data_IF_795080347537
#
_entry.id   IF_795080347537
#
_cell.length_a   1.000
_cell.length_b   1.000
_cell.length_c   1.000
_cell.angle_alpha   90.00
_cell.angle_beta   90.00
_cell.angle_gamma   90.00
#
_symmetry.space_group_name_H-M   'P 1'
#
loop_
_entity.id
_entity.type
_entity.pdbx_description
1 polymer ?
#
# COMPACT_ATOMS: atom_id res chain seq x y z
N UNK A 1 7.58 -13.44 5.95
CA UNK A 1 6.56 -13.00 5.51
C UNK A 1 6.04 -11.66 5.87
N UNK A 2 6.25 -10.37 5.78
CA UNK A 2 6.61 -9.05 6.14
C UNK A 2 7.64 -8.66 6.53
N UNK A 3 8.26 -8.39 5.64
CA UNK A 3 9.65 -7.46 6.14
C UNK A 3 9.91 -6.34 5.60
N UNK A 4 8.58 -5.50 4.59
CA UNK A 4 8.67 -4.38 4.34
C UNK A 4 7.00 -3.10 4.44
N UNK A 5 6.26 -3.88 5.25
CA UNK A 5 4.87 -3.18 5.35
C UNK A 5 4.22 -3.27 3.85
N UNK A 6 4.17 -4.75 3.39
CA UNK A 6 3.34 -4.75 2.48
C UNK A 6 1.94 -5.62 2.82
N UNK A 7 1.03 -5.15 2.11
CA UNK A 7 -0.38 -5.76 2.09
C UNK A 7 -0.60 -6.76 1.18
N UNK A 8 -0.57 -8.08 1.42
CA UNK A 8 -0.49 -9.47 0.51
C UNK A 8 -1.78 -10.21 1.00
N UNK A 9 -2.17 -10.72 -0.51
CA UNK A 9 -3.56 -11.67 -0.62
C UNK A 9 -2.83 -12.78 -1.00
N UNK A 10 -2.22 -14.15 0.25
CA UNK A 10 -2.05 -15.19 -0.06
C UNK A 10 -3.45 -16.50 -0.10
N UNK A 11 -3.09 -17.63 -1.21
CA UNK A 11 -4.05 -18.97 -1.33
C UNK A 11 -3.48 -19.68 -0.40
N UNK A 12 -3.42 -20.15 0.78
CA UNK A 12 -3.34 -21.72 1.22
C UNK A 12 -5.33 -22.80 0.56
N UNK A 13 -3.93 -23.89 0.07
CA UNK A 13 -4.99 -25.53 -0.34
C UNK A 13 -4.93 -25.83 0.59
N UNK A 14 -4.85 -25.95 1.64
CA UNK A 14 -4.34 -26.94 3.01
C UNK A 14 -4.01 -25.96 4.26
N UNK A 15 -5.05 -25.30 5.53
CA UNK A 15 -4.54 -24.70 6.37
C UNK A 15 -3.96 -25.68 7.36
N UNK A 16 -3.36 -26.87 7.18
CA UNK A 16 -3.36 -27.85 8.11
C UNK A 16 -1.85 -28.33 8.00
N UNK A 17 -1.18 -28.63 6.67
CA UNK A 17 -0.09 -29.02 6.01
C UNK A 17 0.73 -28.00 5.36
N UNK A 18 0.22 -26.88 5.46
CA UNK A 18 1.20 -25.73 4.60
C UNK A 18 1.79 -25.99 3.54
N UNK A 19 0.74 -26.98 2.70
CA UNK A 19 1.49 -27.93 1.21
C UNK A 19 1.49 -26.77 -0.05
N UNK A 20 0.78 -25.64 0.05
CA UNK A 20 0.68 -24.88 -1.41
C UNK A 20 0.62 -23.46 -0.67
N UNK A 21 1.27 -22.49 -1.10
CA UNK A 21 0.81 -20.81 -0.84
C UNK A 21 1.02 -20.12 -2.03
N UNK A 22 0.46 -19.81 -2.38
CA UNK A 22 0.05 -18.99 -4.04
C UNK A 22 0.18 -17.67 -3.50
N UNK A 23 0.92 -17.01 -4.22
CA UNK A 23 0.83 -15.31 -4.10
C UNK A 23 -0.19 -14.85 -4.70
N UNK A 24 -1.46 -14.22 -4.20
CA UNK A 24 -2.19 -14.01 -5.34
C UNK A 24 -2.34 -12.12 -5.98
N UNK A 25 -2.02 -11.31 -4.74
CA UNK A 25 -1.58 -9.68 -4.33
C UNK A 25 -0.42 -9.71 -4.06
N UNK A 26 -0.22 -8.20 -4.44
CA UNK A 26 1.52 -8.10 -3.32
C UNK A 26 1.45 -6.65 -3.64
N UNK A 27 1.03 -5.81 -4.31
CA UNK A 27 0.59 -4.54 -4.12
C UNK A 27 -0.71 -3.77 -3.96
N UNK A 28 -0.73 -2.09 -3.27
CA UNK A 28 -1.74 -1.56 -2.91
C UNK A 28 -2.33 -1.77 -1.65
N UNK A 29 -3.48 -1.98 -1.57
CA UNK A 29 -3.82 -2.75 0.00
C UNK A 29 -5.18 -2.96 -0.28
N UNK A 30 -5.49 -4.27 0.16
CA UNK A 30 -6.86 -5.26 0.18
C UNK A 30 -7.45 -4.69 1.42
N UNK A 31 -8.71 -4.81 1.69
CA UNK A 31 -9.44 -4.65 2.69
C UNK A 31 -10.89 -5.13 1.95
N UNK A 32 -11.24 -6.08 3.00
CA UNK A 32 -12.81 -6.11 3.07
C UNK A 32 -13.15 -7.76 1.72
N UNK A 33 -12.18 -8.88 2.16
CA UNK A 33 -12.32 -9.80 1.07
C UNK A 33 -13.51 -10.46 1.43
N UNK A 34 -14.31 -10.72 0.65
CA UNK A 34 -15.68 -11.85 0.27
C UNK A 34 -15.43 -13.04 -0.53
N UNK A 35 -14.66 -14.21 -0.11
CA UNK A 35 -14.92 -14.94 -0.93
C UNK A 35 -16.34 -15.79 -1.29
N UNK A 36 -15.91 -15.65 -3.04
CA UNK A 36 -17.23 -16.22 -3.53
C UNK A 36 -17.23 -18.00 -2.58
N UNK A 37 -18.69 -18.38 -1.88
CA UNK A 37 -18.77 -19.46 -1.76
C UNK A 37 -19.61 -20.79 -2.85
N UNK A 38 -19.52 -19.68 -3.73
CA UNK A 38 -20.12 -20.96 -4.78
C UNK A 38 -18.81 -21.57 -5.60
N UNK A 39 -18.89 -22.72 -6.36
CA UNK A 39 -17.77 -22.88 -7.08
C UNK A 39 -17.20 -22.22 -8.36
N UNK A 40 -17.27 -21.15 -8.56
CA UNK A 40 -16.49 -20.30 -8.88
C UNK A 40 -15.70 -19.43 -7.87
N UNK A 41 -14.53 -20.35 -8.11
CA UNK A 41 -13.44 -19.73 -7.84
C UNK A 41 -12.98 -18.31 -8.42
N UNK A 42 -13.43 -17.23 -7.52
CA UNK A 42 -13.61 -15.73 -7.25
C UNK A 42 -13.66 -15.41 -5.87
N UNK A 43 -13.06 -13.98 -5.65
CA UNK A 43 -13.50 -13.32 -4.55
C UNK A 43 -13.87 -11.47 -4.97
N UNK A 44 -14.33 -11.22 -4.19
CA UNK A 44 -14.55 -9.72 -4.79
C UNK A 44 -14.12 -8.71 -2.83
N UNK A 45 -13.12 -8.15 -3.25
CA UNK A 45 -12.72 -6.65 -2.46
C UNK A 45 -12.42 -5.93 -2.34
N UNK A 46 -12.49 -4.76 -1.29
CA UNK A 46 -11.83 -3.54 -1.55
C UNK A 46 -10.31 -3.20 -1.61
N UNK A 47 -10.07 -2.16 -2.84
CA UNK A 47 -8.38 -1.73 -2.92
C UNK A 47 -8.20 -0.45 -3.58
N UNK A 48 -7.31 -0.15 -2.41
CA UNK A 48 -6.71 1.26 -2.55
C UNK A 48 -4.87 1.03 -3.02
N UNK A 49 -4.35 1.93 -3.63
CA UNK A 49 -3.36 2.34 -3.20
C UNK A 49 -2.38 3.95 -3.08
N UNK A 50 -1.32 4.20 -2.66
CA UNK A 50 -0.90 5.61 -2.97
C UNK A 50 -1.55 6.30 -4.19
N UNK A 51 -1.13 5.57 -5.39
CA UNK A 51 -2.26 6.62 -6.35
C UNK A 51 -3.62 6.28 -6.64
N UNK A 52 -4.20 5.50 -6.31
CA UNK A 52 -5.81 5.54 -6.28
C UNK A 52 -6.59 5.22 -5.19
N UNK A 53 -7.68 6.02 -5.06
CA UNK A 53 -8.51 5.77 -4.20
C UNK A 53 -9.28 4.54 -4.33
N UNK A 54 -9.64 4.21 -3.32
CA UNK A 54 -10.66 2.89 -2.87
C UNK A 54 -11.65 2.27 -3.89
N UNK A 55 -11.25 1.05 -4.53
CA UNK A 55 -12.98 1.16 -5.61
C UNK A 55 -12.78 -0.79 -5.12
N UNK A 56 -14.09 -1.48 -5.60
CA UNK A 56 -14.68 -2.48 -5.56
C UNK A 56 -13.79 -3.09 -6.55
N UNK A 57 -13.63 -4.31 -6.42
CA UNK A 57 -12.46 -4.97 -7.27
C UNK A 57 -13.00 -6.48 -7.26
N UNK A 58 -12.91 -7.70 -8.16
CA UNK A 58 -13.30 -9.16 -8.05
C UNK A 58 -12.03 -9.18 -8.70
N UNK A 59 -11.06 -10.30 -7.82
CA UNK A 59 -10.72 -11.44 -8.33
C UNK A 59 -10.85 -12.41 -8.99
N UNK A 60 -10.69 -13.32 -9.53
CA UNK A 60 -10.51 -14.79 -9.92
C UNK A 60 -9.71 -15.69 -10.10
N UNK A 61 -9.20 -16.97 -10.06
CA UNK A 61 -8.31 -17.45 -9.48
C UNK A 61 -7.24 -17.57 -10.87
N UNK A 62 -7.72 -17.31 -11.99
CA UNK A 62 -7.08 -17.05 -13.22
C UNK A 62 -5.91 -16.26 -13.33
N UNK A 63 -6.10 -15.31 -12.07
CA UNK A 63 -5.20 -14.26 -11.67
C UNK A 63 -5.56 -12.73 -11.99
N UNK A 64 -6.62 -13.21 -13.00
CA UNK A 64 -7.70 -11.43 -13.11
C UNK A 64 -7.97 -10.72 -12.58
N UNK A 65 -7.78 -9.80 -12.07
CA UNK A 65 -8.23 -8.21 -11.29
C UNK A 65 -9.38 -7.50 -12.18
N UNK A 66 -10.15 -7.26 -11.97
CA UNK A 66 -11.21 -6.44 -12.68
C UNK A 66 -11.83 -5.36 -11.42
N UNK A 67 -11.94 -4.16 -11.79
CA UNK A 67 -12.89 -3.13 -11.16
C UNK A 67 -14.43 -3.26 -11.32
N UNK A 68 -15.00 -3.05 -10.31
CA UNK A 68 -16.50 -3.29 -10.32
C UNK A 68 -17.16 -1.92 -10.55
N UNK A 69 -16.49 -1.09 -9.73
CA UNK A 69 -16.46 0.33 -9.27
C UNK A 69 -15.82 1.12 -10.20
N UNK A 70 -16.45 2.74 -10.33
CA UNK A 70 -15.25 3.61 -10.71
C UNK A 70 -15.74 4.81 -9.84
N UNK A 71 -16.31 5.01 -8.89
CA UNK A 71 -17.17 6.10 -8.59
C UNK A 71 -15.83 7.31 -8.27
N UNK A 72 -15.08 7.52 -8.09
CA UNK A 72 -13.66 8.49 -7.79
C UNK A 72 -13.47 8.95 -9.40
N UNK A 73 -13.27 8.25 -10.73
CA UNK A 73 -12.86 8.45 -11.71
C UNK A 73 -13.12 9.92 -12.20
N UNK A 74 -14.49 10.52 -12.13
CA UNK A 74 -14.84 11.69 -12.23
C UNK A 74 -14.26 12.67 -11.42
N UNK A 75 -14.00 12.85 -10.75
CA UNK A 75 -12.88 13.46 -9.23
C UNK A 75 -11.64 12.98 -9.26
N UNK A 76 -10.60 12.78 -9.97
CA UNK A 76 -10.00 12.12 -10.09
C UNK A 76 -9.33 12.71 -11.29
N UNK A 77 -10.18 13.08 -12.62
CA UNK A 77 -9.94 13.82 -13.51
C UNK A 77 -10.33 15.28 -13.44
N UNK A 78 -10.39 15.96 -12.40
CA UNK A 78 -10.71 17.30 -11.89
C UNK A 78 -9.11 17.36 -10.89
N UNK A 79 -8.57 17.02 -10.35
CA UNK A 79 -7.53 16.93 -9.55
C UNK A 79 -5.95 16.84 -10.05
N UNK A 80 -4.99 17.04 -10.06
CA UNK A 80 -3.50 16.81 -10.07
C UNK A 80 -3.03 16.22 -9.24
N UNK A 81 -2.41 15.04 -9.41
CA UNK A 81 -2.04 13.93 -8.22
C UNK A 81 -0.46 13.25 -9.00
N UNK A 82 0.27 12.80 -8.11
CA UNK A 82 1.69 12.16 -8.72
C UNK A 82 0.86 10.68 -9.12
N UNK A 83 1.69 10.85 -10.18
CA UNK A 83 1.73 9.11 -10.90
C UNK A 83 2.68 8.47 -10.27
N UNK A 84 3.68 8.73 -9.52
CA UNK A 84 4.31 7.96 -8.88
C UNK A 84 4.10 7.87 -7.72
N UNK A 85 4.71 6.80 -6.71
CA UNK A 85 5.10 6.13 -5.64
C UNK A 85 6.28 5.08 -5.50
N UNK A 86 7.10 5.70 -4.98
CA UNK A 86 8.09 4.63 -4.95
C UNK A 86 8.42 4.28 -3.44
N UNK A 87 8.69 2.66 -3.47
CA UNK A 87 9.11 1.83 -2.38
C UNK A 87 10.61 2.49 -2.10
N UNK A 88 10.93 2.37 -1.06
CA UNK A 88 12.72 2.71 -1.19
C UNK A 88 13.21 1.61 0.16
N UNK A 89 14.34 1.49 0.16
CA UNK A 89 14.91 1.07 1.55
C UNK A 89 16.20 1.37 1.84
N UNK A 90 17.21 1.45 3.01
CA UNK A 90 18.09 1.78 3.28
C UNK A 90 18.69 1.24 4.98
N UNK A 91 19.93 1.02 5.29
CA UNK A 91 20.55 0.72 6.54
C UNK A 91 19.39 1.96 7.75
N UNK A 92 18.73 0.91 8.42
CA UNK A 92 18.71 1.74 9.60
C UNK A 92 19.32 1.65 10.98
N UNK A 93 18.37 1.40 12.37
CA UNK A 93 19.11 1.28 13.22
C UNK A 93 19.52 -0.29 13.44
N UNK A 94 20.58 -0.87 14.21
CA UNK A 94 20.71 -2.23 14.64
C UNK A 94 21.18 -3.11 13.36
N UNK A 95 21.79 -2.01 12.16
CA UNK A 95 22.11 -2.84 10.68
C UNK A 95 20.87 -3.50 10.44
N UNK A 96 19.27 -3.00 10.69
CA UNK A 96 18.30 -3.59 9.78
C UNK A 96 17.49 -2.43 9.24
N UNK A 97 17.14 -3.18 8.02
CA UNK A 97 16.38 -2.32 6.57
C UNK A 97 15.30 -2.40 7.05
N UNK A 98 15.56 -0.76 6.97
CA UNK A 98 14.30 0.16 6.91
C UNK A 98 13.52 0.64 5.29
N UNK A 99 12.35 0.53 5.82
CA UNK A 99 11.45 0.66 4.63
C UNK A 99 10.71 2.16 4.39
N UNK A 100 10.51 2.75 3.36
CA UNK A 100 9.60 3.66 3.01
C UNK A 100 9.24 4.59 1.76
N UNK A 101 8.35 5.40 1.55
CA UNK A 101 8.21 5.51 0.22
C UNK A 101 8.23 6.92 -0.04
N UNK A 102 8.40 7.34 -1.76
CA UNK A 102 8.68 8.89 -2.10
C UNK A 102 7.66 8.97 -3.00
N UNK A 103 7.26 9.74 -2.87
CA UNK A 103 6.38 10.71 -3.62
C UNK A 103 6.63 12.04 -4.32
N UNK A 104 6.99 11.84 -5.74
CA UNK A 104 7.97 13.23 -6.21
C UNK A 104 6.34 13.92 -5.98
N UNK A 105 6.38 15.20 -6.36
CA UNK A 105 5.51 16.58 -6.46
C UNK A 105 4.80 16.56 -7.85
N UNK A 106 3.23 16.56 -7.67
CA UNK A 106 2.36 15.98 -8.48
C UNK A 106 2.45 16.91 -9.92
N UNK A 107 2.72 18.49 -9.98
CA UNK A 107 3.08 19.29 -10.64
C UNK A 107 4.23 19.20 -11.80
N UNK A 108 5.19 18.13 -11.66
CA UNK A 108 6.15 17.89 -12.32
C UNK A 108 7.70 18.78 -12.25
N UNK A 109 8.31 18.23 -11.54
CA UNK A 109 9.84 19.05 -11.77
C UNK A 109 9.99 20.36 -10.69
N UNK A 110 11.24 19.98 -9.66
CA UNK A 110 11.77 20.76 -9.40
C UNK A 110 13.03 20.07 -8.96
N UNK A 111 14.45 20.31 -9.46
CA UNK A 111 15.66 19.24 -8.51
C UNK A 111 15.54 20.04 -6.97
N UNK A 112 14.85 20.73 -6.71
CA UNK A 112 14.87 21.13 -5.18
C UNK A 112 13.01 21.33 -5.18
N UNK A 113 12.10 20.32 -4.54
CA UNK A 113 10.86 20.36 -3.95
C UNK A 113 10.82 20.78 -2.47
N UNK A 114 10.20 21.44 -2.32
CA UNK A 114 9.95 21.37 -0.53
C UNK A 114 9.94 19.86 0.14
N UNK A 115 10.22 19.22 1.19
CA UNK A 115 9.79 18.11 1.46
C UNK A 115 8.78 18.11 2.69
N UNK A 116 7.56 17.67 2.52
CA UNK A 116 6.61 16.67 3.40
C UNK A 116 7.41 15.56 3.88
N UNK A 117 8.17 15.98 5.35
CA UNK A 117 8.52 14.50 5.76
C UNK A 117 7.08 13.94 6.66
N UNK A 118 6.60 13.02 6.90
CA UNK A 118 5.92 12.32 7.41
C UNK A 118 6.29 11.23 7.99
N UNK A 119 6.00 11.27 9.23
CA UNK A 119 5.45 10.35 10.56
C UNK A 119 4.47 9.61 10.82
N UNK A 120 4.35 8.35 11.04
CA UNK A 120 3.09 7.72 11.51
C UNK A 120 3.34 8.29 12.78
N UNK A 121 1.83 8.16 13.63
CA UNK A 121 1.91 8.24 15.18
C UNK A 121 1.75 7.17 15.93
N UNK A 122 1.05 6.58 17.04
CA UNK A 122 1.41 5.33 18.01
C UNK A 122 2.66 4.60 18.16
N UNK A 123 2.30 3.87 19.43
CA UNK A 123 3.60 2.66 19.17
C UNK A 123 3.61 1.83 18.56
N UNK A 124 2.62 1.11 17.54
CA UNK A 124 3.22 0.40 16.20
C UNK A 124 2.12 0.75 14.99
N UNK A 125 3.02 1.21 13.89
CA UNK A 125 1.89 1.48 12.86
C UNK A 125 3.25 1.12 11.36
N UNK A 126 2.66 1.39 10.45
CA UNK A 126 2.95 1.36 9.22
C UNK A 126 2.44 2.56 7.91
N UNK A 127 3.35 2.77 7.51
CA UNK A 127 3.32 3.75 5.90
C UNK A 127 3.01 2.71 4.91
N UNK A 128 1.56 2.19 4.74
CA UNK A 128 1.19 1.47 3.30
C UNK A 128 1.05 1.69 2.40
N UNK A 129 1.61 1.00 1.03
CA UNK A 129 0.31 1.32 -0.27
C UNK A 129 -1.18 1.75 0.11
N UNK A 130 -1.37 2.53 0.51
CA UNK A 130 -2.73 2.93 0.90
C UNK A 130 -3.14 4.23 0.92
N UNK A 131 -4.54 4.58 0.39
CA UNK A 131 -5.08 5.50 0.21
C UNK A 131 -6.02 5.84 1.48
N UNK A 132 -5.31 6.68 2.47
CA UNK A 132 -5.98 7.57 3.51
C UNK A 132 -6.83 8.49 3.30
N UNK A 133 -7.51 9.41 4.17
CA UNK A 133 -8.30 10.56 4.16
C UNK A 133 -7.73 11.11 4.94
N UNK A 134 -6.61 11.07 5.88
CA UNK A 134 -5.54 11.53 6.88
C UNK A 134 -4.46 10.95 6.49
N UNK A 135 -3.43 12.48 6.55
CA UNK A 135 -2.15 12.24 5.99
C UNK A 135 -1.98 11.75 4.69
N UNK A 136 -2.58 11.93 3.99
CA UNK A 136 -2.61 11.46 2.52
C UNK A 136 -1.40 12.35 1.68
N UNK A 137 -0.48 11.37 1.09
CA UNK A 137 0.91 11.72 0.24
C UNK A 137 0.02 12.37 -0.72
N UNK A 138 -1.14 11.79 -1.57
CA UNK A 138 -1.34 13.18 -2.78
C UNK A 138 -1.60 14.13 -2.56
N UNK A 139 -2.12 14.86 -1.23
CA UNK A 139 -2.35 15.66 -0.66
C UNK A 139 -1.35 16.63 -0.58
N UNK A 140 -0.08 16.16 -0.31
CA UNK A 140 0.95 17.39 0.06
C UNK A 140 1.63 17.52 -1.35
N UNK A 141 1.61 16.12 -2.52
CA UNK A 141 2.25 16.35 -3.82
C UNK A 141 1.47 17.04 -4.22
N UNK A 142 0.29 17.11 -4.51
CA UNK A 142 -0.75 17.91 -5.33
C UNK A 142 -0.46 19.33 -4.84
N UNK A 143 0.12 19.52 -3.63
CA UNK A 143 0.95 20.97 -3.26
C UNK A 143 1.89 21.60 -3.90
N UNK A 144 2.60 20.44 -4.48
CA UNK A 144 4.07 20.72 -4.78
C UNK A 144 5.09 19.97 -3.87
N UNK A 145 5.01 19.59 -3.01
CA UNK A 145 5.88 19.07 -2.33
C UNK A 145 6.19 17.16 -2.39
N UNK A 146 7.54 17.68 -2.43
CA UNK A 146 8.20 15.50 -2.47
C UNK A 146 7.60 15.44 -1.00
N UNK A 147 7.15 14.37 -1.03
CA UNK A 147 7.06 13.20 -0.10
C UNK A 147 7.71 12.29 0.68
N UNK A 148 8.51 12.32 1.82
CA UNK A 148 9.54 11.00 1.94
C UNK A 148 8.70 10.43 3.24
N UNK A 149 8.07 9.30 3.76
CA UNK A 149 7.60 8.62 4.42
C UNK A 149 8.36 7.45 5.20
N UNK A 150 8.71 7.16 6.10
CA UNK A 150 9.49 6.45 6.48
C UNK A 150 8.85 5.11 7.85
N UNK A 151 8.98 4.38 7.63
CA UNK A 151 8.53 3.01 8.59
C UNK A 151 9.74 2.86 9.51
N UNK A 152 9.93 3.87 10.58
CA UNK A 152 11.27 3.71 11.36
C UNK A 152 10.79 2.47 12.49
N UNK A 153 12.36 1.75 13.33
CA UNK A 153 11.74 0.89 14.25
C UNK A 153 10.63 1.43 15.13
N UNK A 154 10.05 0.26 15.74
CA UNK A 154 8.64 0.14 16.18
C UNK A 154 7.14 0.25 15.15
N UNK A 155 7.69 0.30 13.94
CA UNK A 155 6.94 0.45 12.49
C UNK A 155 6.28 -1.54 12.88
N UNK A 156 5.30 -1.38 12.57
CA UNK A 156 4.70 -2.93 12.12
C UNK A 156 4.74 -3.72 11.21
N UNK A 157 4.72 -4.84 11.13
CA UNK A 157 4.67 -5.89 9.58
C UNK A 157 6.23 -5.92 9.35
N UNK A 158 7.24 -5.72 9.74
CA UNK A 158 8.32 -6.14 9.92
C UNK A 158 8.82 -7.31 11.29
N UNK A 159 7.97 -8.22 11.61
CA UNK A 159 8.07 -9.04 12.28
C UNK A 159 8.30 -7.88 14.03
N UNK A 160 7.80 -9.03 14.98
CA UNK A 160 8.09 -8.35 16.22
C UNK A 160 9.27 -7.57 16.58
N UNK A 161 10.05 -8.38 16.67
CA UNK A 161 11.65 -7.45 16.69
C UNK A 161 11.69 -6.55 16.57
N UNK A 162 11.51 -5.95 15.24
CA UNK A 162 11.42 -4.10 14.66
C UNK A 162 10.59 -3.53 15.47
N UNK A 163 8.94 -4.22 15.55
CA UNK A 163 8.34 -3.83 15.81
C UNK A 163 8.68 -3.27 17.73
N UNK A 164 9.11 -4.03 17.95
CA UNK A 164 9.29 -3.97 19.78
C UNK A 164 10.98 -2.95 19.49
N UNK A 165 11.32 -3.02 19.07
CA UNK A 165 12.89 -1.93 19.11
C UNK A 165 13.02 -0.42 19.13
#
# INVERSE_FOLDING_TARGET
IGEEASNVIYYLENIYTNHSVDLLIDNGTSHNIHPDATQEQTFVFTYDSLLQPRNIYLYSWNGSIRALTNHNTALLGKVILSKEAEKFSFMGANNETVWGWHVPPANGTSQKAPLAFLIHGGPQNSWYDAWGSGWNFQSYSAQGYAVIAINFHGSDSYGQNFTDS
#
